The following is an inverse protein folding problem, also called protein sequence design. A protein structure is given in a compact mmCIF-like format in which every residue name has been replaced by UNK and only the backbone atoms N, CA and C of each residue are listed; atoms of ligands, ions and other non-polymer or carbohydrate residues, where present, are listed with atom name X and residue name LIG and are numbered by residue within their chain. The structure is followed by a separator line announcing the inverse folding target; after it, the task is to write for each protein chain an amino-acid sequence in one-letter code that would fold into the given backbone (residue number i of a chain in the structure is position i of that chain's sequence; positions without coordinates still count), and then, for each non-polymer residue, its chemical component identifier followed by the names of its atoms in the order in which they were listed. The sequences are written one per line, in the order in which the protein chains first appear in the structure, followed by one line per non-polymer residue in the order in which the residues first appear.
data_IF_106243668693
#
_entry.id   IF_106243668693
#
_cell.length_a   1.000
_cell.length_b   1.000
_cell.length_c   1.000
_cell.angle_alpha   90.00
_cell.angle_beta   90.00
_cell.angle_gamma   90.00
#
_symmetry.space_group_name_H-M   'P 1'
#
loop_
_entity.id
_entity.type
_entity.pdbx_description
1 polymer ?
#
# COMPACT_ATOMS: atom_id res chain seq x y z
N UNK A 1 -13.86 8.81 23.76
CA UNK A 1 -12.65 8.71 23.36
C UNK A 1 -11.82 9.61 23.00
N UNK A 2 -10.67 10.08 22.90
CA UNK A 2 -9.75 11.00 22.68
C UNK A 2 -8.72 10.99 21.97
N UNK A 3 -8.40 11.57 21.04
CA UNK A 3 -7.56 11.66 20.18
C UNK A 3 -6.22 11.90 20.94
N UNK A 4 -5.40 11.45 20.13
CA UNK A 4 -4.06 11.45 20.45
C UNK A 4 -3.06 12.21 19.71
N UNK A 5 -2.40 13.19 20.14
CA UNK A 5 -1.87 14.26 19.79
C UNK A 5 -0.14 14.51 20.21
N UNK A 6 0.89 14.44 19.48
CA UNK A 6 2.60 14.95 19.74
C UNK A 6 3.07 13.33 19.64
N UNK A 7 4.22 13.46 20.41
CA UNK A 7 5.31 12.03 20.00
C UNK A 7 4.79 10.70 20.90
N UNK A 8 4.48 9.94 21.14
CA UNK A 8 4.09 8.54 21.93
C UNK A 8 5.37 7.41 22.20
N UNK A 9 5.72 6.86 22.44
CA UNK A 9 6.13 5.67 22.76
C UNK A 9 5.70 4.69 23.42
N UNK A 10 4.89 4.25 23.82
CA UNK A 10 3.91 3.42 24.52
C UNK A 10 4.68 1.73 24.72
N UNK A 11 5.14 1.13 25.70
CA UNK A 11 6.07 0.12 26.23
C UNK A 11 5.00 -0.95 25.66
N UNK A 12 3.21 -0.95 25.49
CA UNK A 12 2.59 -1.95 25.18
C UNK A 12 1.98 -1.43 23.33
N UNK A 13 1.50 -3.01 23.12
CA UNK A 13 0.79 -2.80 22.11
C UNK A 13 -0.54 -2.02 22.18
N UNK A 14 -1.21 -1.66 21.25
CA UNK A 14 -2.40 -0.69 21.45
C UNK A 14 -3.48 -1.48 20.38
N UNK A 15 -4.63 -2.04 21.33
CA UNK A 15 -5.95 -2.76 20.69
C UNK A 15 -6.89 -2.01 21.05
N UNK A 16 -7.95 -2.29 20.10
CA UNK A 16 -9.30 -1.06 20.78
C UNK A 16 -9.71 -0.04 19.40
N UNK A 17 -10.86 0.63 19.75
CA UNK A 17 -11.35 1.58 19.12
C UNK A 17 -10.76 3.03 19.36
N UNK A 18 -9.65 3.12 19.22
CA UNK A 18 -8.61 4.66 18.38
C UNK A 18 -10.58 5.37 17.45
N UNK A 19 -11.35 6.30 18.63
CA UNK A 19 -12.46 7.06 17.46
C UNK A 19 -11.82 8.28 17.17
N UNK A 20 -11.18 9.08 17.48
CA UNK A 20 -11.24 10.75 17.46
C UNK A 20 -9.60 10.48 15.87
N UNK A 21 -8.83 9.99 16.06
CA UNK A 21 -7.39 10.00 15.43
C UNK A 21 -6.27 10.25 15.68
N UNK A 22 -5.54 10.11 15.15
CA UNK A 22 -4.17 10.85 15.38
C UNK A 22 -3.38 11.11 14.65
N UNK A 23 -2.83 12.10 15.27
CA UNK A 23 -1.94 13.66 15.09
C UNK A 23 -0.77 14.08 15.78
N UNK A 24 0.44 13.13 15.13
CA UNK A 24 2.17 13.10 15.61
C UNK A 24 2.84 11.66 15.17
N UNK A 25 3.77 11.88 16.01
CA UNK A 25 4.43 10.11 15.67
C UNK A 25 4.22 9.28 17.05
N UNK A 26 3.76 7.76 16.15
CA UNK A 26 3.79 6.87 17.38
C UNK A 26 4.93 5.45 17.04
N UNK A 27 5.65 5.45 18.11
CA UNK A 27 6.31 4.58 18.08
C UNK A 27 6.23 3.42 19.33
N UNK A 28 5.17 2.37 19.19
CA UNK A 28 4.63 1.62 20.03
C UNK A 28 5.95 0.17 19.96
N UNK A 29 6.33 -0.25 21.31
CA UNK A 29 7.49 -1.23 21.04
C UNK A 29 6.82 -2.64 20.86
N UNK A 30 5.37 -2.98 20.53
CA UNK A 30 4.96 -3.55 19.79
C UNK A 30 4.40 -3.98 18.95
N UNK A 31 3.45 -4.77 18.46
CA UNK A 31 2.46 -4.07 17.10
C UNK A 31 1.64 -3.72 17.48
N UNK A 32 0.84 -3.74 16.78
CA UNK A 32 -1.03 -3.21 16.56
C UNK A 32 -1.67 -4.03 16.28
N UNK A 33 -3.05 -4.69 17.08
CA UNK A 33 -3.74 -5.50 16.85
C UNK A 33 -5.06 -5.24 16.89
N UNK A 34 -5.80 -5.97 15.58
CA UNK A 34 -7.58 -5.69 16.15
C UNK A 34 -7.77 -4.90 14.87
N UNK A 35 -9.15 -4.58 15.30
CA UNK A 35 -10.32 -3.22 14.22
C UNK A 35 -9.72 -1.89 14.56
N UNK A 36 -8.99 -0.97 14.10
CA UNK A 36 -8.94 0.23 14.01
C UNK A 36 -9.77 0.74 13.40
N UNK A 37 -10.34 1.77 13.62
CA UNK A 37 -11.61 2.88 12.94
C UNK A 37 -11.93 4.15 13.41
N UNK A 38 -10.43 5.18 13.81
CA UNK A 38 -10.78 6.45 13.59
C UNK A 38 -11.67 6.62 12.92
N UNK A 39 -12.48 7.84 13.65
CA UNK A 39 -13.80 9.07 12.69
C UNK A 39 -12.62 10.00 12.21
N UNK A 40 -11.39 10.47 12.15
CA UNK A 40 -10.49 11.12 11.68
C UNK A 40 -9.23 10.05 11.04
N UNK A 41 -8.19 11.10 10.30
CA UNK A 41 -7.24 10.43 9.80
C UNK A 41 -6.07 10.13 11.14
N UNK A 42 -5.48 9.49 9.85
CA UNK A 42 -4.07 9.31 10.82
C UNK A 42 -2.90 10.66 9.99
N UNK A 43 -2.38 11.73 10.88
CA UNK A 43 -1.76 12.38 10.35
C UNK A 43 -0.10 12.64 11.05
N UNK A 44 0.97 11.96 10.24
CA UNK A 44 2.27 12.03 11.08
C UNK A 44 2.92 10.71 10.71
N UNK A 45 3.74 9.58 11.74
CA UNK A 45 4.27 8.41 11.59
C UNK A 45 4.03 7.98 12.72
N UNK A 46 3.91 6.31 11.96
CA UNK A 46 3.45 5.29 12.75
C UNK A 46 4.76 4.73 12.47
N UNK A 47 5.54 4.25 13.39
CA UNK A 47 6.56 3.10 13.42
C UNK A 47 6.48 1.88 14.70
N UNK A 48 6.21 0.47 14.12
CA UNK A 48 6.27 -0.60 15.14
C UNK A 48 6.70 -1.82 15.10
N UNK A 49 8.00 -1.87 16.14
CA UNK A 49 8.92 -3.00 16.12
C UNK A 49 9.11 -4.35 15.61
N UNK A 50 6.70 -4.55 15.73
CA UNK A 50 6.18 -5.39 15.36
C UNK A 50 5.39 -5.13 13.92
N UNK A 51 4.57 -6.09 13.59
CA UNK A 51 3.94 -5.85 11.98
C UNK A 51 2.25 -4.97 12.95
N UNK A 52 1.72 -4.67 12.15
CA UNK A 52 0.02 -4.36 12.50
C UNK A 52 -0.65 -5.29 11.79
N UNK A 53 -1.09 -6.31 12.79
CA UNK A 53 -2.17 -7.75 12.40
C UNK A 53 -3.90 -6.96 12.51
N UNK A 54 -4.75 -7.26 11.46
CA UNK A 54 -6.16 -6.82 11.66
C UNK A 54 -6.50 -5.94 10.13
N UNK A 55 -7.44 -4.99 11.33
CA UNK A 55 -8.20 -3.87 9.56
C UNK A 55 -7.98 -2.31 10.58
N UNK A 56 -7.25 -1.81 9.74
CA UNK A 56 -7.29 0.01 9.76
C UNK A 56 -8.33 0.58 8.96
N UNK A 57 -9.03 1.10 9.43
CA UNK A 57 -10.24 1.85 8.30
C UNK A 57 -10.53 3.62 9.05
N UNK A 58 -9.78 4.01 8.90
CA UNK A 58 -10.16 5.34 8.60
C UNK A 58 -10.69 6.48 7.96
N UNK A 59 -12.08 7.28 8.62
CA UNK A 59 -12.81 7.97 7.57
C UNK A 59 -11.94 8.85 6.88
N UNK A 60 -11.02 9.74 7.35
CA UNK A 60 -10.52 10.77 6.52
C UNK A 60 -9.34 10.64 5.92
N UNK A 61 -8.76 9.37 6.20
CA UNK A 61 -7.09 8.83 5.21
C UNK A 61 -6.19 8.87 6.25
N UNK A 62 -5.04 8.32 5.78
CA UNK A 62 -3.70 8.39 6.36
C UNK A 62 -3.09 9.26 5.44
N UNK A 63 -2.48 10.21 6.40
CA UNK A 63 -1.43 11.46 5.93
C UNK A 63 0.09 11.30 5.94
N UNK A 64 0.97 10.88 5.90
CA UNK A 64 2.21 10.60 6.04
C UNK A 64 3.13 9.40 6.58
N UNK A 65 3.80 8.41 6.87
CA UNK A 65 4.95 7.73 7.36
C UNK A 65 3.78 6.30 7.68
N UNK A 66 4.24 5.35 7.05
CA UNK A 66 3.68 3.94 8.45
C UNK A 66 4.64 3.24 8.12
N UNK A 67 5.60 2.61 8.60
CA UNK A 67 6.72 2.11 8.90
C UNK A 67 7.13 0.41 9.68
N UNK A 68 6.27 -0.50 9.62
CA UNK A 68 5.99 -1.51 10.63
C UNK A 68 7.51 -2.65 10.11
N UNK A 69 8.06 -3.09 10.82
CA UNK A 69 9.26 -4.19 10.95
C UNK A 69 8.20 -5.58 10.39
N UNK A 70 7.90 -5.80 11.19
CA UNK A 70 7.63 -7.28 10.74
C UNK A 70 6.43 -7.67 9.56
N UNK A 71 6.24 -5.98 9.03
CA UNK A 71 4.59 -6.18 7.83
C UNK A 71 3.53 -5.65 8.02
N UNK A 72 2.59 -5.57 7.28
CA UNK A 72 1.58 -5.41 7.61
C UNK A 72 0.93 -7.03 7.44
N UNK A 73 -0.38 -7.31 8.17
CA UNK A 73 -1.15 -8.51 8.15
C UNK A 73 -2.18 -7.86 8.16
N UNK A 74 -3.63 -8.67 7.08
CA UNK A 74 -4.93 -7.84 7.07
C UNK A 74 -5.61 -6.50 6.13
N UNK A 75 -6.06 -6.32 6.62
CA UNK A 75 -6.49 -4.87 5.33
C UNK A 75 -6.66 -3.32 5.77
N UNK A 76 -6.38 -2.52 4.96
CA UNK A 76 -6.30 -1.95 5.18
C UNK A 76 -7.23 -0.72 4.19
N UNK A 77 -7.80 -0.10 4.64
CA UNK A 77 -9.56 0.47 4.53
C UNK A 77 -9.43 1.98 4.17
N UNK A 78 -8.93 2.97 3.83
CA UNK A 78 -9.14 4.19 4.18
C UNK A 78 -9.93 4.85 3.29
N UNK A 79 -11.71 5.62 3.70
CA UNK A 79 -12.14 5.56 3.01
C UNK A 79 -11.68 7.25 2.02
N UNK A 80 -10.97 8.09 2.42
CA UNK A 80 -10.49 8.97 1.08
C UNK A 80 -9.27 8.43 1.06
N UNK A 81 -8.06 9.33 0.93
CA UNK A 81 -6.52 9.22 0.27
C UNK A 81 -5.79 8.24 1.37
N UNK A 82 -4.69 7.44 0.43
CA UNK A 82 -3.23 7.71 1.56
C UNK A 82 -2.60 8.71 0.28
N UNK A 83 -2.04 9.77 1.50
CA UNK A 83 -0.76 10.24 1.43
C UNK A 83 0.22 9.96 1.94
N UNK A 84 1.26 10.14 1.74
CA UNK A 84 2.42 9.59 2.23
C UNK A 84 3.22 7.80 1.71
N UNK A 85 3.77 7.74 2.62
CA UNK A 85 4.83 6.70 2.75
C UNK A 85 4.28 5.52 3.66
N UNK A 86 4.44 4.15 2.88
CA UNK A 86 4.14 2.98 3.30
C UNK A 86 5.64 1.68 3.19
N UNK A 87 6.01 1.55 4.16
CA UNK A 87 7.52 0.79 3.76
C UNK A 87 7.89 -0.46 4.98
N UNK A 88 6.79 -1.55 4.38
CA UNK A 88 7.00 -2.83 5.70
C UNK A 88 8.43 -3.14 5.31
N UNK A 89 9.01 -3.94 6.32
CA UNK A 89 10.34 -4.66 6.36
C UNK A 89 10.10 -5.74 5.38
N UNK A 90 9.17 -6.62 6.14
CA UNK A 90 8.64 -8.10 6.04
C UNK A 90 7.76 -8.29 5.08
N UNK A 91 7.17 -7.02 4.47
CA UNK A 91 6.03 -6.93 3.37
C UNK A 91 4.74 -6.76 3.98
N UNK A 92 3.98 -7.03 2.80
CA UNK A 92 2.24 -6.58 3.07
C UNK A 92 1.72 -8.23 2.24
N UNK A 93 1.02 -8.60 3.88
CA UNK A 93 0.38 -10.07 3.52
C UNK A 93 -1.48 -9.75 3.71
N UNK A 94 -1.91 -9.12 2.82
CA UNK A 94 -3.54 -8.87 3.03
C UNK A 94 -3.80 -7.95 1.53
N UNK A 95 -4.70 -7.08 2.15
CA UNK A 95 -5.73 -6.16 1.03
C UNK A 95 -5.39 -4.62 1.59
N UNK A 96 -5.12 -4.03 0.39
CA UNK A 96 -4.79 -2.26 0.66
C UNK A 96 -5.47 -2.14 -0.51
N UNK A 97 -7.00 -0.99 -0.19
CA UNK A 97 -8.44 -0.59 -0.44
C UNK A 97 -8.72 0.86 -0.46
N UNK A 98 -7.63 1.96 -0.67
CA UNK A 98 -8.59 3.19 -0.57
C UNK A 98 -9.10 3.18 -1.63
N UNK A 99 -10.52 4.35 -0.85
CA UNK A 99 -11.47 4.20 -1.97
C UNK A 99 -11.30 5.97 -2.60
N UNK A 100 -10.30 6.88 -2.39
CA UNK A 100 -10.07 7.64 -2.34
C UNK A 100 -8.58 8.19 -3.74
N UNK A 101 -7.99 7.02 -3.50
CA UNK A 101 -6.69 6.21 -4.56
C UNK A 101 -5.70 6.47 -3.61
N UNK A 102 -4.19 6.16 -4.27
CA UNK A 102 -3.18 6.39 -2.95
C UNK A 102 -2.20 7.63 -4.03
N UNK A 103 -1.58 8.24 -2.83
CA UNK A 103 -0.86 9.59 -3.10
C UNK A 103 0.97 8.87 -2.83
N UNK A 104 1.68 8.66 -3.50
CA UNK A 104 2.89 8.49 -2.53
C UNK A 104 3.78 7.39 -2.82
N UNK A 105 4.20 6.78 -1.97
CA UNK A 105 5.60 5.50 -2.39
C UNK A 105 4.84 4.39 -1.32
N UNK A 106 5.34 3.47 -2.10
CA UNK A 106 4.68 1.87 -1.35
C UNK A 106 5.58 1.46 -1.73
N UNK A 107 6.79 1.10 -0.65
CA UNK A 107 8.13 0.56 -0.65
C UNK A 107 8.66 -0.92 0.30
N UNK A 108 7.50 -1.84 0.21
CA UNK A 108 8.02 -2.83 0.61
C UNK A 108 9.26 -3.80 0.46
N UNK A 109 10.22 -4.11 1.74
CA UNK A 109 11.11 -4.92 1.32
C UNK A 109 11.30 -6.03 1.10
N UNK A 110 10.26 -7.23 2.01
CA UNK A 110 10.29 -8.81 1.53
C UNK A 110 8.81 -8.78 0.21
N UNK A 111 8.06 -7.60 -0.71
CA UNK A 111 7.43 -7.64 -1.47
C UNK A 111 5.55 -7.68 -0.85
N UNK A 112 4.73 -7.58 -2.09
CA UNK A 112 3.42 -8.23 -1.16
C UNK A 112 3.14 -8.99 -2.09
N UNK A 113 2.41 -9.97 -1.36
CA UNK A 113 1.83 -11.00 -1.15
C UNK A 113 0.45 -10.82 -0.80
N UNK A 114 -0.83 -10.38 -2.13
CA UNK A 114 -2.02 -9.96 -1.60
C UNK A 114 -2.83 -9.17 -2.67
N UNK A 115 -3.78 -7.86 -2.49
CA UNK A 115 -4.18 -7.19 -3.41
C UNK A 115 -4.51 -5.79 -2.83
N UNK A 116 -4.28 -4.69 -4.16
CA UNK A 116 -4.17 -3.75 -4.28
C UNK A 116 -5.10 -3.06 -5.18
N UNK A 117 -6.47 -2.32 -4.50
CA UNK A 117 -7.23 -2.15 -5.14
C UNK A 117 -7.88 -0.95 -4.99
N UNK A 118 -7.00 0.10 -5.48
CA UNK A 118 -7.64 1.40 -5.35
C UNK A 118 -8.68 1.81 -6.45
N UNK A 119 -9.64 2.35 -5.95
CA UNK A 119 -10.80 2.85 -6.75
C UNK A 119 -10.87 4.08 -7.53
N UNK A 120 -10.39 5.29 -7.06
CA UNK A 120 -9.60 6.49 -7.83
C UNK A 120 -8.35 6.33 -8.51
N UNK A 121 -7.61 5.51 -8.37
CA UNK A 121 -6.15 5.17 -9.33
C UNK A 121 -5.41 5.24 -8.29
N UNK A 122 -3.75 5.38 -8.63
CA UNK A 122 -2.63 5.52 -8.24
C UNK A 122 -1.69 6.26 -8.79
N UNK A 123 -1.31 7.38 -7.47
CA UNK A 123 -0.27 8.20 -8.77
C UNK A 123 1.12 8.46 -7.47
N UNK A 124 1.97 7.97 -7.89
CA UNK A 124 3.05 7.84 -7.03
C UNK A 124 3.66 6.55 -7.14
N UNK A 125 4.40 5.91 -6.41
CA UNK A 125 5.62 4.79 -6.88
C UNK A 125 5.13 3.60 -6.29
N UNK A 126 5.08 2.52 -6.78
CA UNK A 126 5.32 1.07 -6.00
C UNK A 126 6.36 0.65 -6.59
N UNK A 127 7.21 0.14 -5.14
CA UNK A 127 8.80 -0.19 -5.55
C UNK A 127 8.83 -1.26 -4.13
N UNK A 128 8.37 -2.49 -5.01
CA UNK A 128 8.64 -3.50 -3.58
C UNK A 128 10.29 -4.21 -4.14
N UNK A 129 11.04 -4.97 -3.57
CA UNK A 129 12.31 -5.30 -3.77
C UNK A 129 12.40 -7.00 -3.75
N UNK A 130 10.83 -7.67 -3.12
CA UNK A 130 10.78 -8.96 -4.20
C UNK A 130 10.20 -9.46 -4.92
N UNK A 131 9.24 -8.09 -4.81
CA UNK A 131 8.59 -8.84 -6.28
C UNK A 131 7.12 -8.06 -5.88
N UNK A 132 5.69 -8.69 -6.34
CA UNK A 132 4.86 -8.46 -6.37
C UNK A 132 4.07 -9.93 -6.66
N UNK A 133 3.38 -10.72 -5.71
CA UNK A 133 2.84 -11.78 -5.57
C UNK A 133 1.17 -12.21 -5.35
N UNK A 134 0.52 -11.14 -6.56
CA UNK A 134 -0.78 -10.45 -6.03
C UNK A 134 -1.43 -9.71 -7.41
N UNK A 135 -2.66 -9.64 -6.69
CA UNK A 135 -3.38 -8.53 -8.06
C UNK A 135 -3.46 -7.32 -7.76
N UNK A 136 -3.17 -6.35 -8.50
CA UNK A 136 -2.89 -4.79 -8.53
C UNK A 136 -4.33 -4.44 -9.82
N UNK A 137 -5.24 -4.02 -9.55
CA UNK A 137 -6.65 -3.01 -9.93
C UNK A 137 -7.11 -2.19 -9.38
N UNK A 138 -6.70 -1.13 -10.16
CA UNK A 138 -7.25 0.21 -10.15
C UNK A 138 -8.35 0.57 -10.92
N UNK A 139 -9.74 1.24 -10.59
CA UNK A 139 -10.40 1.46 -11.27
C UNK A 139 -10.17 2.57 -12.26
N UNK A 140 -9.58 3.26 -11.60
CA UNK A 140 -9.42 5.06 -12.57
C UNK A 140 -7.82 4.68 -13.37
N UNK A 141 -7.22 3.70 -12.82
CA UNK A 141 -5.20 3.52 -13.84
C UNK A 141 -4.57 3.94 -12.68
N UNK A 142 -3.51 3.59 -13.33
CA UNK A 142 -2.15 3.78 -12.41
C UNK A 142 -1.27 5.10 -13.12
N UNK A 143 -1.42 6.41 -12.66
CA UNK A 143 -0.38 7.52 -12.95
C UNK A 143 0.57 7.34 -12.30
N UNK A 144 1.98 6.68 -12.58
CA UNK A 144 3.09 6.35 -11.52
C UNK A 144 4.04 5.59 -11.93
N UNK A 145 5.32 5.11 -11.12
CA UNK A 145 5.91 4.17 -11.51
C UNK A 145 5.93 2.95 -10.45
N UNK A 146 6.17 1.94 -11.11
CA UNK A 146 5.99 0.61 -10.89
C UNK A 146 7.49 -0.12 -11.03
N UNK A 147 8.14 -0.39 -9.84
CA UNK A 147 9.42 -0.85 -10.24
C UNK A 147 9.73 -2.58 -9.28
N UNK A 148 9.65 -3.19 -9.72
CA UNK A 148 9.71 -4.58 -8.44
C UNK A 148 11.03 -5.18 -8.50
N UNK A 149 12.08 -5.29 -8.16
CA UNK A 149 12.98 -5.52 -8.33
C UNK A 149 13.30 -6.95 -8.70
N UNK A 150 12.56 -8.00 -8.22
CA UNK A 150 12.55 -9.45 -8.69
C UNK A 150 11.39 -10.08 -9.54
N UNK A 151 10.66 -9.02 -10.13
CA UNK A 151 9.40 -9.30 -11.29
C UNK A 151 7.94 -9.50 -10.71
N UNK A 152 7.22 -9.39 -11.26
CA UNK A 152 5.82 -9.49 -10.98
C UNK A 152 5.24 -11.12 -11.34
N UNK A 153 4.80 -11.59 -10.51
CA UNK A 153 4.24 -12.99 -10.47
C UNK A 153 2.84 -12.91 -10.52
N UNK A 154 2.22 -11.62 -10.51
CA UNK A 154 0.52 -11.87 -10.34
C UNK A 154 -0.25 -10.74 -11.69
N UNK A 155 -1.36 -10.70 -11.06
CA UNK A 155 -2.30 -9.82 -12.28
C UNK A 155 -2.00 -8.23 -12.13
N UNK A 156 -1.85 -7.37 -13.51
CA UNK A 156 -2.00 -6.32 -13.50
C UNK A 156 -3.48 -5.89 -14.32
N UNK A 157 -4.70 -5.24 -13.71
CA UNK A 157 -5.70 -5.36 -14.64
C UNK A 157 -6.11 -3.50 -14.40
N UNK A 158 -5.72 -2.73 -14.98
CA UNK A 158 -5.92 -1.47 -14.67
C UNK A 158 -7.85 -1.35 -15.77
N UNK A 159 -8.98 -0.36 -15.35
CA UNK A 159 -9.90 -0.30 -15.79
C UNK A 159 -9.81 1.07 -16.88
N UNK A 160 -9.22 2.37 -16.44
CA UNK A 160 -9.05 2.93 -17.40
C UNK A 160 -7.50 3.28 -17.73
N UNK A 161 -6.77 2.43 -17.62
CA UNK A 161 -5.50 2.05 -18.65
C UNK A 161 -4.43 2.65 -17.63
N UNK A 162 -3.31 2.52 -18.26
CA UNK A 162 -1.90 2.93 -17.66
C UNK A 162 -1.55 4.16 -18.04
N UNK A 163 -0.82 5.36 -17.45
CA UNK A 163 -0.20 6.14 -17.61
C UNK A 163 1.13 6.77 -17.19
N UNK A 164 2.16 5.82 -17.25
CA UNK A 164 3.34 5.74 -16.24
C UNK A 164 4.55 5.22 -16.97
N UNK A 165 5.30 4.71 -16.04
CA UNK A 165 6.49 3.42 -16.28
C UNK A 165 6.14 2.57 -15.86
N UNK A 166 6.26 1.25 -16.29
CA UNK A 166 6.77 -0.52 -16.18
C UNK A 166 7.81 -0.85 -15.90
N UNK A 167 8.85 -0.95 -14.75
CA UNK A 167 10.10 -1.24 -15.21
C UNK A 167 10.41 -2.85 -14.23
N UNK A 168 10.41 -3.64 -14.14
CA UNK A 168 10.48 -4.84 -13.50
C UNK A 168 12.01 -5.25 -13.72
N UNK A 169 12.95 -5.93 -12.78
CA UNK A 169 14.67 -5.95 -13.21
C UNK A 169 14.46 -7.55 -13.90
N UNK A 170 13.43 -8.19 -12.86
CA UNK A 170 13.71 -9.86 -13.45
C UNK A 170 12.82 -10.57 -13.63
N UNK A 171 11.99 -10.04 -14.97
CA UNK A 171 10.95 -10.86 -15.74
C UNK A 171 9.38 -10.20 -15.19
N UNK A 172 8.07 -10.83 -15.95
CA UNK A 172 7.44 -10.77 -15.44
C UNK A 172 6.41 -11.89 -15.63
N UNK A 173 6.05 -12.93 -14.60
CA UNK A 173 5.03 -14.03 -14.59
C UNK A 173 3.95 -14.00 -14.51
N UNK A 174 2.98 -12.69 -14.90
CA UNK A 174 1.57 -12.38 -14.77
C UNK A 174 1.33 -11.81 -15.87
N UNK A 175 0.33 -11.58 -15.96
CA UNK A 175 -0.93 -11.08 -17.08
C UNK A 175 -1.13 -9.79 -16.34
N UNK A 176 -1.08 -9.11 -17.91
CA UNK A 176 -1.23 -7.33 -17.64
C UNK A 176 -2.50 -7.17 -18.76
N UNK A 177 -3.53 -6.22 -18.36
CA UNK A 177 -5.11 -6.39 -19.09
C UNK A 177 -5.14 -4.61 -18.60
N UNK A 178 -4.83 -4.09 -19.44
CA UNK A 178 -5.61 -2.72 -19.63
C UNK A 178 -6.88 -3.01 -20.51
N UNK A 179 -7.95 -2.09 -19.43
CA UNK A 179 -9.21 -2.21 -20.43
C UNK A 179 -9.49 -1.19 -21.20
N UNK A 180 -8.30 -0.16 -21.27
CA UNK A 180 -8.75 1.33 -22.41
C UNK A 180 -7.15 1.86 -21.96
N UNK A 181 -6.53 1.70 -23.37
CA UNK A 181 -4.69 2.31 -23.18
C UNK A 181 -4.29 1.88 -22.94
N UNK A 182 -2.90 1.84 -23.07
CA UNK A 182 -1.81 2.22 -22.21
C UNK A 182 -0.63 3.43 -22.99
N UNK A 183 -0.46 4.29 -21.95
CA UNK A 183 0.45 5.61 -22.35
C UNK A 183 1.34 5.32 -21.04
N UNK A 184 2.91 5.89 -21.91
CA UNK A 184 4.20 5.71 -21.03
C UNK A 184 5.12 4.66 -21.33
N UNK A 185 5.98 4.44 -20.74
CA UNK A 185 6.73 3.64 -20.70
C UNK A 185 7.00 2.17 -20.27
N UNK A 186 7.16 1.49 -21.26
CA UNK A 186 7.19 -0.21 -20.77
C UNK A 186 8.84 -0.81 -21.17
N UNK A 187 9.24 -0.87 -20.14
CA UNK A 187 10.71 -1.93 -20.13
C UNK A 187 11.00 -2.93 -19.75
N UNK A 188 11.07 -4.38 -20.39
CA UNK A 188 10.97 -5.34 -19.95
C UNK A 188 11.97 -5.84 -20.13
N UNK A 189 12.95 -6.40 -19.12
CA UNK A 189 14.21 -7.22 -19.72
C UNK A 189 13.86 -8.88 -19.69
N UNK A 190 14.57 -9.41 -20.81
CA UNK A 190 13.92 -10.75 -21.55
C UNK A 190 13.28 -11.58 -20.73
N UNK A 191 12.08 -11.88 -20.71
CA UNK A 191 11.11 -12.58 -20.34
C UNK A 191 9.95 -12.68 -21.19
N UNK A 192 9.06 -13.56 -21.27
CA UNK A 192 7.67 -13.79 -21.86
C UNK A 192 7.07 -13.59 -21.06
N UNK A 193 6.18 -12.61 -21.82
CA UNK A 193 4.84 -11.56 -21.66
C UNK A 193 3.46 -12.27 -22.75
N UNK A 194 2.54 -12.74 -21.48
CA UNK A 194 1.61 -13.00 -22.52
C UNK A 194 0.51 -11.42 -22.86
N UNK A 195 0.75 -10.56 -23.47
CA UNK A 195 -0.09 -9.53 -23.54
C UNK A 195 -1.22 -10.25 -23.94
N UNK A 196 -2.05 -10.42 -23.98
CA UNK A 196 -3.37 -10.49 -24.60
C UNK A 196 -4.50 -8.87 -24.39
N UNK A 197 -4.42 -8.42 -25.47
CA UNK A 197 -5.08 -6.84 -25.57
C UNK A 197 -6.18 -7.52 -25.83
#
# INVERSE_FOLDING_TARGET
SKGLSGSLRPRKGLSGSLSKGLSGSLRPSKGLSGSLRPSKGLSGSLRTSKGLSGSLRPSKGLYGSLRPSKGLSGSLRPSKALSGSLRPSKGLSGSLRPRKGLSGSLRPRKGLSGSLRPRKGLSGSLRPSKGLSGSLRPSKGLSGRLRPSKGLSGSLRPSKGLSGSLRPSKGLSGSLRPSKGLSGSLSLSPVRVYLEV
#
